data_IF_609961016192
#
_entry.id   IF_609961016192
#
_cell.length_a   1.000
_cell.length_b   1.000
_cell.length_c   1.000
_cell.angle_alpha   90.00
_cell.angle_beta   90.00
_cell.angle_gamma   90.00
#
_symmetry.space_group_name_H-M   'P 1'
#
loop_
_entity.id
_entity.type
_entity.pdbx_description
1 polymer ?
#
# COMPACT_ATOMS: atom_id res chain seq x y z
N UNK A 1 -0.65 14.49 30.20
CA UNK A 1 -1.13 14.76 28.66
C UNK A 1 -0.69 13.20 28.15
N UNK A 2 -1.23 12.45 27.68
CA UNK A 2 -1.08 11.45 26.70
C UNK A 2 0.71 11.24 26.16
N UNK A 3 0.99 12.21 26.14
CA UNK A 3 2.38 12.11 24.91
C UNK A 3 3.45 12.09 25.67
N UNK A 4 3.21 12.48 27.25
CA UNK A 4 4.66 12.50 28.49
C UNK A 4 4.82 11.40 28.63
N UNK A 5 3.83 9.71 28.04
CA UNK A 5 4.30 8.58 28.28
C UNK A 5 5.05 7.92 26.96
N UNK A 6 5.05 8.52 25.70
CA UNK A 6 5.32 8.38 24.84
C UNK A 6 7.04 8.26 24.55
N UNK A 7 7.84 7.34 23.67
CA UNK A 7 8.98 7.34 23.45
C UNK A 7 9.21 8.53 22.03
N UNK A 8 10.55 8.87 21.48
CA UNK A 8 10.31 9.57 20.77
C UNK A 8 10.20 8.90 19.37
N UNK A 9 10.60 7.43 19.25
CA UNK A 9 10.38 6.38 18.32
C UNK A 9 9.44 6.01 18.22
N UNK A 10 8.08 6.28 19.75
CA UNK A 10 6.69 5.96 19.63
C UNK A 10 5.82 7.34 18.69
N UNK A 11 6.05 8.69 18.84
CA UNK A 11 5.69 9.79 18.55
C UNK A 11 6.13 9.82 16.77
N UNK A 12 7.27 9.34 16.75
CA UNK A 12 8.07 10.41 15.00
C UNK A 12 7.05 8.80 14.20
N UNK A 13 7.29 7.47 14.67
CA UNK A 13 6.66 6.61 13.84
C UNK A 13 5.04 6.81 13.25
N UNK A 14 4.31 7.02 15.22
CA UNK A 14 2.95 7.43 14.52
C UNK A 14 2.66 8.53 13.68
N UNK A 15 3.47 9.83 14.35
CA UNK A 15 3.08 10.64 12.82
C UNK A 15 3.16 10.69 11.74
N UNK A 16 4.50 9.82 11.40
CA UNK A 16 5.12 9.28 9.70
C UNK A 16 3.73 8.43 8.94
N UNK A 17 4.05 7.64 10.00
CA UNK A 17 2.74 6.74 9.26
C UNK A 17 1.23 7.03 9.42
N UNK A 18 0.78 8.14 10.03
CA UNK A 18 -0.47 8.72 9.74
C UNK A 18 -0.50 9.68 8.78
N UNK A 19 0.42 10.16 8.68
CA UNK A 19 0.62 10.99 7.68
C UNK A 19 0.89 10.18 5.99
N UNK A 20 1.56 9.13 6.16
CA UNK A 20 1.53 8.18 4.70
C UNK A 20 0.23 7.83 4.85
N UNK A 21 -0.27 7.22 5.82
CA UNK A 21 -2.12 6.35 5.71
C UNK A 21 -3.11 7.65 4.90
N UNK A 22 -2.32 9.54 5.51
CA UNK A 22 -4.11 10.30 5.31
C UNK A 22 -3.39 10.53 3.73
N UNK A 23 -2.12 11.08 3.19
CA UNK A 23 -1.79 11.12 1.61
C UNK A 23 -2.15 9.91 0.96
N UNK A 24 -2.23 8.56 1.00
CA UNK A 24 -3.02 7.23 0.45
C UNK A 24 -4.22 7.35 0.25
N UNK A 25 -4.51 7.35 1.64
CA UNK A 25 -6.15 7.44 1.19
C UNK A 25 -6.58 8.83 0.25
N UNK A 26 -5.90 10.10 0.70
CA UNK A 26 -6.46 11.00 -0.44
C UNK A 26 -5.56 10.69 -1.66
N UNK A 27 -4.55 9.95 -2.26
CA UNK A 27 -4.60 9.67 -3.58
C UNK A 27 -5.74 8.92 -3.77
N UNK A 28 -5.72 7.86 -3.20
CA UNK A 28 -6.96 7.33 -3.62
C UNK A 28 -7.93 7.62 -3.72
N UNK A 29 -8.83 8.52 -3.12
CA UNK A 29 -9.62 8.86 -2.94
C UNK A 29 -9.66 10.00 -4.63
N UNK A 30 -8.86 10.67 -4.73
CA UNK A 30 -8.11 11.53 -5.73
C UNK A 30 -8.40 10.68 -7.36
N UNK A 31 -7.91 9.20 -7.45
CA UNK A 31 -8.04 8.42 -8.46
C UNK A 31 -9.78 8.42 -8.21
N UNK A 32 -10.42 7.76 -7.53
CA UNK A 32 -11.62 7.86 -7.62
C UNK A 32 -12.39 8.71 -8.23
N UNK A 33 -12.52 9.80 -7.98
CA UNK A 33 -13.02 11.04 -8.41
C UNK A 33 -13.15 11.30 -9.38
N UNK A 34 -11.86 10.51 -10.60
CA UNK A 34 -12.16 10.26 -12.02
C UNK A 34 -12.40 10.02 -12.33
N UNK A 35 -13.48 8.79 -11.79
CA UNK A 35 -14.44 7.47 -12.59
C UNK A 35 -15.59 8.24 -12.45
N UNK A 36 -16.07 9.13 -11.48
CA UNK A 36 -17.52 9.97 -11.95
C UNK A 36 -17.63 10.71 -13.19
N UNK A 37 -15.83 10.91 -13.30
CA UNK A 37 -16.05 12.05 -14.73
C UNK A 37 -15.77 11.17 -15.86
N UNK A 38 -14.91 10.09 -16.16
CA UNK A 38 -14.65 9.44 -16.89
C UNK A 38 -15.36 8.35 -16.99
N UNK A 39 -16.07 7.30 -16.41
CA UNK A 39 -16.92 6.33 -16.44
C UNK A 39 -15.76 5.19 -16.11
N UNK A 40 -14.36 5.26 -16.27
CA UNK A 40 -13.83 4.04 -16.44
C UNK A 40 -13.68 3.43 -15.29
N UNK A 41 -13.94 2.04 -15.55
CA UNK A 41 -14.62 0.88 -14.26
C UNK A 41 -12.65 1.10 -13.38
N UNK A 42 -11.89 0.46 -14.16
CA UNK A 42 -10.13 0.24 -13.67
C UNK A 42 -9.70 1.32 -12.94
N UNK A 43 -10.13 2.66 -13.02
CA UNK A 43 -9.90 3.73 -11.80
C UNK A 43 -10.69 3.71 -10.60
N UNK A 44 -11.78 3.07 -10.83
CA UNK A 44 -12.80 2.60 -9.40
C UNK A 44 -12.17 1.83 -8.48
N UNK A 45 -11.79 0.86 -9.18
CA UNK A 45 -10.63 -0.18 -8.64
C UNK A 45 -9.23 -0.20 -8.25
N UNK A 46 -8.37 0.88 -8.91
CA UNK A 46 -7.26 0.92 -8.71
C UNK A 46 -7.29 2.02 -7.45
N UNK A 47 -8.33 3.65 -7.54
CA UNK A 47 -8.51 4.40 -6.64
C UNK A 47 -8.89 3.44 -5.40
N UNK A 48 -9.76 2.26 -5.13
CA UNK A 48 -10.14 1.16 -3.72
C UNK A 48 -8.83 0.68 -3.66
N UNK A 49 -8.18 -0.01 -4.50
CA UNK A 49 -6.95 -0.47 -4.29
C UNK A 49 -5.24 0.26 -3.67
N UNK A 50 -5.63 1.63 -4.01
CA UNK A 50 -4.35 2.75 -3.71
C UNK A 50 -5.20 2.72 -1.86
N UNK A 51 -5.94 3.07 -1.44
CA UNK A 51 -6.71 3.01 0.04
C UNK A 51 -6.44 1.71 0.66
N UNK A 52 -6.74 0.43 0.10
CA UNK A 52 -6.72 -0.44 1.07
C UNK A 52 -5.39 -0.91 0.81
N UNK A 53 -4.35 -1.07 -0.19
CA UNK A 53 -2.88 -1.24 -0.04
C UNK A 53 -1.93 -0.50 1.15
N UNK A 54 -2.50 0.41 1.85
CA UNK A 54 -1.96 1.35 2.69
C UNK A 54 -1.96 0.70 4.13
N UNK A 55 -3.41 -0.44 4.51
CA UNK A 55 -4.25 -1.18 5.78
C UNK A 55 -2.60 -1.51 6.25
N UNK A 56 -1.94 -1.77 5.83
CA UNK A 56 -0.56 -2.52 6.75
C UNK A 56 0.03 -1.60 7.54
N UNK A 57 0.00 -0.19 7.41
CA UNK A 57 -0.39 0.21 8.04
C UNK A 57 -1.57 1.04 9.30
N UNK A 58 -2.70 0.89 8.84
CA UNK A 58 -3.67 1.51 9.26
C UNK A 58 -4.03 1.18 11.25
N UNK A 59 -3.32 -0.02 11.46
CA UNK A 59 -2.65 -1.15 13.01
C UNK A 59 -2.23 -0.22 14.10
N UNK A 60 -0.96 0.40 13.23
CA UNK A 60 0.15 2.00 14.11
C UNK A 60 -0.46 3.10 13.99
N UNK A 61 -0.89 3.97 12.71
CA UNK A 61 -2.26 4.90 12.70
C UNK A 61 -2.98 5.00 13.79
N UNK A 62 -4.25 3.97 13.97
CA UNK A 62 -5.31 4.12 14.16
C UNK A 62 -4.89 4.05 16.09
N UNK A 63 -4.04 3.06 16.20
CA UNK A 63 -3.77 2.82 17.68
C UNK A 63 -2.81 4.05 17.80
N UNK A 64 -1.93 5.11 17.06
CA UNK A 64 -1.46 6.20 17.93
C UNK A 64 -2.58 7.20 17.80
N UNK A 65 -3.19 7.36 17.01
CA UNK A 65 -4.50 8.61 17.05
C UNK A 65 -5.39 8.00 17.92
N UNK A 66 -5.84 6.78 18.40
CA UNK A 66 -6.87 6.72 19.39
C UNK A 66 -5.91 6.98 21.06
N UNK A 67 -4.80 6.65 21.10
CA UNK A 67 -3.96 6.80 22.02
C UNK A 67 -4.16 8.54 22.48
N UNK A 68 -3.35 8.99 21.80
CA UNK A 68 -3.57 10.51 21.38
C UNK A 68 -4.73 11.64 21.65
N UNK A 69 -5.96 10.81 21.31
CA UNK A 69 -7.40 11.63 21.71
C UNK A 69 -7.93 10.75 22.59
N UNK A 70 -7.83 9.80 23.09
CA UNK A 70 -9.11 8.81 24.19
C UNK A 70 -8.07 8.00 25.20
N UNK A 71 -6.62 8.19 24.95
CA UNK A 71 -5.73 7.80 25.99
C UNK A 71 -5.90 5.85 25.80
N UNK A 72 -6.39 5.70 24.87
CA UNK A 72 -6.88 4.14 24.67
C UNK A 72 -6.25 3.59 23.86
N UNK A 73 -5.18 2.26 24.27
CA UNK A 73 -4.61 1.27 23.64
C UNK A 73 -5.60 0.32 22.84
N UNK A 74 -5.29 0.06 21.67
CA UNK A 74 -5.91 -0.77 20.84
C UNK A 74 -5.48 -2.21 21.09
N UNK A 75 -6.42 -3.23 21.29
CA UNK A 75 -6.16 -4.81 21.60
C UNK A 75 -5.23 -4.81 20.55
N UNK A 76 -4.10 -6.08 20.83
CA UNK A 76 -3.93 -6.73 19.54
C UNK A 76 -4.24 -7.09 18.31
N UNK A 77 -5.48 -7.98 18.84
CA UNK A 77 -6.46 -9.02 17.74
C UNK A 77 -7.08 -8.11 16.36
N UNK A 78 -7.10 -6.90 17.71
CA UNK A 78 -8.15 -5.51 16.89
C UNK A 78 -7.18 -4.89 16.02
N UNK A 79 -5.65 -4.62 16.46
CA UNK A 79 -4.59 -4.19 15.45
C UNK A 79 -4.65 -4.92 14.21
N UNK A 80 -3.91 -6.23 14.57
CA UNK A 80 -4.17 -6.94 13.59
C UNK A 80 -4.79 -7.14 12.84
N UNK A 81 -6.34 -7.43 12.83
CA UNK A 81 -7.42 -7.65 11.58
C UNK A 81 -7.02 -5.97 11.41
N UNK A 82 -7.26 -4.64 12.16
CA UNK A 82 -7.32 -3.71 11.18
C UNK A 82 -6.40 -3.84 10.21
N UNK A 83 -4.79 -3.90 10.23
CA UNK A 83 -3.76 -4.06 9.35
C UNK A 83 -3.78 -4.79 8.14
N UNK A 84 -4.51 -5.88 8.28
CA UNK A 84 -4.50 -7.55 7.43
C UNK A 84 -5.85 -7.69 6.59
N UNK A 85 -6.30 -7.44 7.24
CA UNK A 85 -8.60 -7.89 6.64
C UNK A 85 -8.68 -7.46 5.10
N UNK A 86 -7.88 -6.46 4.96
CA UNK A 86 -8.07 -5.75 3.17
C UNK A 86 -7.12 -6.00 2.46
N UNK A 87 -5.64 -6.99 2.90
CA UNK A 87 -4.93 -6.83 2.05
C UNK A 87 -5.10 -7.69 0.50
N UNK A 88 -5.47 -9.12 1.20
CA UNK A 88 -6.43 -9.86 0.00
C UNK A 88 -7.47 -9.33 -1.08
N UNK A 89 -8.02 -8.33 -0.26
CA UNK A 89 -9.06 -7.53 -1.35
C UNK A 89 -8.37 -6.40 -1.88
N UNK A 90 -7.50 -5.85 -1.85
CA UNK A 90 -6.53 -4.56 -2.45
C UNK A 90 -5.89 -5.65 -3.68
N UNK A 91 -5.07 -6.76 -3.10
CA UNK A 91 -4.27 -7.17 -4.33
C UNK A 91 -5.48 -8.04 -5.34
N UNK A 92 -6.21 -8.54 -5.24
CA UNK A 92 -7.67 -9.19 -5.91
C UNK A 92 -8.22 -7.99 -6.70
N UNK A 93 -8.23 -6.60 -6.12
CA UNK A 93 -8.52 -5.25 -6.88
C UNK A 93 -7.83 -4.71 -8.33
N UNK A 94 -6.25 -4.93 -7.19
CA UNK A 94 -5.23 -4.39 -8.49
C UNK A 94 -5.01 -5.24 -9.46
N UNK A 95 -4.82 -6.79 -9.11
CA UNK A 95 -4.74 -7.60 -10.22
C UNK A 95 -5.78 -7.80 -11.89
N UNK A 96 -7.15 -7.80 -11.10
CA UNK A 96 -8.12 -7.06 -12.16
C UNK A 96 -8.06 -5.75 -12.74
N UNK A 97 -7.56 -5.18 -12.22
CA UNK A 97 -7.24 -3.55 -12.74
C UNK A 97 -6.23 -3.72 -13.95
N UNK A 98 -4.62 -4.16 -13.33
CA UNK A 98 -4.25 -4.53 -14.36
C UNK A 98 -4.45 -5.26 -15.46
N UNK A 99 -4.72 -6.43 -15.37
CA UNK A 99 -5.63 -7.43 -16.26
C UNK A 99 -6.42 -7.11 -16.98
N UNK A 100 -7.20 -6.41 -16.77
CA UNK A 100 -8.04 -5.24 -17.56
C UNK A 100 -7.99 -4.81 -18.56
N UNK A 101 -6.71 -3.98 -18.33
CA UNK A 101 -6.03 -3.12 -18.82
C UNK A 101 -4.58 -3.64 -19.61
N UNK A 102 -4.01 -4.56 -19.42
CA UNK A 102 -3.40 -5.14 -20.49
C UNK A 102 -3.35 -6.22 -20.77
N UNK A 103 -4.21 -7.31 -20.46
CA UNK A 103 -4.93 -8.77 -20.80
C UNK A 103 -6.42 -8.73 -20.83
N UNK A 104 -6.70 -7.86 -21.10
CA UNK A 104 -8.65 -8.34 -20.80
C UNK A 104 -9.04 -9.52 -20.67
N UNK A 105 -8.92 -10.31 -21.94
CA UNK A 105 -9.12 -11.89 -22.11
C UNK A 105 -8.84 -12.60 -21.39
N UNK A 106 -7.45 -12.35 -20.08
CA UNK A 106 -7.23 -13.21 -19.51
C UNK A 106 -7.50 -13.07 -17.88
N UNK A 107 -8.55 -11.84 -17.48
CA UNK A 107 -8.90 -11.34 -16.33
C UNK A 107 -9.41 -12.77 -15.51
N UNK A 108 -10.15 -13.48 -15.97
CA UNK A 108 -11.04 -14.47 -15.32
C UNK A 108 -9.89 -15.45 -14.59
N UNK A 109 -9.11 -15.52 -15.80
CA UNK A 109 -7.47 -16.55 -15.24
C UNK A 109 -6.82 -16.05 -14.30
N UNK A 110 -6.58 -14.75 -14.52
CA UNK A 110 -5.82 -14.28 -13.59
C UNK A 110 -5.92 -14.15 -12.24
N UNK A 111 -7.36 -13.61 -11.92
CA UNK A 111 -7.93 -14.01 -10.67
C UNK A 111 -7.99 -14.66 -10.09
N UNK A 112 -8.42 -16.07 -10.90
CA UNK A 112 -7.99 -17.93 -10.58
C UNK A 112 -7.15 -18.13 -9.85
N UNK A 113 -6.02 -17.90 -10.10
CA UNK A 113 -4.73 -17.50 -9.96
C UNK A 113 -4.42 -17.53 -8.36
N UNK A 114 -4.51 -16.08 -8.42
CA UNK A 114 -4.56 -14.88 -7.00
C UNK A 114 -5.09 -15.52 -6.12
N UNK A 115 -6.38 -16.05 -6.27
CA UNK A 115 -7.43 -16.06 -5.10
C UNK A 115 -7.09 -17.13 -4.49
N UNK A 116 -6.34 -18.14 -4.53
CA UNK A 116 -5.70 -19.46 -3.67
C UNK A 116 -4.82 -18.67 -2.38
N UNK A 117 -4.03 -17.64 -3.07
CA UNK A 117 -3.23 -16.92 -2.35
C UNK A 117 -3.61 -16.26 -1.19
N UNK A 118 -4.94 -15.52 -1.84
CA UNK A 118 -5.89 -14.46 -0.69
C UNK A 118 -6.79 -15.61 -0.04
N UNK A 119 -7.05 -16.81 -0.27
CA UNK A 119 -7.47 -17.70 0.76
C UNK A 119 -6.81 -18.11 1.89
N UNK A 120 -5.98 -18.59 1.34
CA UNK A 120 -4.66 -18.69 2.43
C UNK A 120 -4.02 -17.67 3.53
N UNK A 121 -4.43 -16.61 2.79
CA UNK A 121 -3.94 -15.50 3.93
C UNK A 121 -4.91 -15.31 4.92
N UNK A 122 -6.08 -15.67 4.53
CA UNK A 122 -7.41 -15.18 5.29
C UNK A 122 -7.39 -16.18 6.15
N UNK A 123 -7.35 -17.53 5.79
CA UNK A 123 -7.37 -18.96 6.31
C UNK A 123 -6.32 -18.79 7.60
N UNK A 124 -5.15 -18.12 7.23
CA UNK A 124 -3.60 -18.30 8.70
C UNK A 124 -4.01 -16.52 9.39
N UNK A 125 -4.37 -15.66 9.04
CA UNK A 125 -5.14 -14.48 9.75
C UNK A 125 -6.02 -14.63 10.30
N UNK A 126 -7.19 -14.93 10.13
CA UNK A 126 -8.50 -16.09 11.03
C UNK A 126 -7.82 -17.22 12.21
N UNK A 127 -7.11 -17.68 11.84
CA UNK A 127 -6.74 -19.03 12.90
C UNK A 127 -5.88 -18.12 13.75
N UNK A 128 -5.11 -17.09 13.19
CA UNK A 128 -4.37 -16.30 14.24
C UNK A 128 -4.90 -15.69 15.37
N UNK A 129 -6.33 -14.66 14.74
CA UNK A 129 -6.97 -14.27 15.41
C UNK A 129 -8.12 -14.48 16.37
N UNK A 130 -8.09 -15.99 15.95
CA UNK A 130 -9.27 -16.76 16.96
C UNK A 130 -8.39 -17.65 17.92
N UNK A 131 -7.38 -17.82 17.86
CA UNK A 131 -6.95 -19.32 18.80
C UNK A 131 -5.53 -17.85 19.25
N UNK A 132 -4.66 -17.26 18.86
CA UNK A 132 -3.56 -16.43 19.49
C UNK A 132 -2.86 -15.70 18.75
N UNK A 133 -2.98 -13.99 18.50
CA UNK A 133 -2.35 -13.21 18.27
C UNK A 133 -1.12 -13.27 18.12
N UNK A 134 -0.60 -13.45 18.73
CA UNK A 134 0.86 -13.84 18.94
C UNK A 134 1.63 -14.68 18.14
N UNK A 135 0.65 -15.62 17.63
CA UNK A 135 1.31 -16.46 16.70
C UNK A 135 2.25 -16.34 15.05
N UNK A 136 0.93 -14.78 14.91
CA UNK A 136 1.03 -13.78 13.50
C UNK A 136 2.49 -12.59 13.99
N UNK A 137 1.99 -11.82 15.27
CA UNK A 137 3.20 -10.54 15.43
C UNK A 137 3.60 -11.09 16.48
N UNK A 138 4.55 -10.10 17.07
CA UNK A 138 5.64 -9.96 18.28
C UNK A 138 5.30 -8.33 18.74
N UNK A 139 4.77 -7.87 19.80
CA UNK A 139 4.59 -6.58 19.79
C UNK A 139 6.31 -5.87 19.92
N UNK A 140 6.50 -4.97 19.43
CA UNK A 140 7.86 -4.67 19.56
C UNK A 140 6.60 -2.93 20.36
N UNK A 141 6.46 -2.33 20.48
CA UNK A 141 6.32 -1.20 20.99
C UNK A 141 4.44 -1.32 21.45
N UNK A 142 3.94 0.17 22.31
CA UNK A 142 2.49 0.18 21.86
C UNK A 142 1.44 -0.10 20.78
N UNK A 143 2.48 0.63 19.91
CA UNK A 143 1.87 0.95 18.94
C UNK A 143 1.75 0.34 17.69
N UNK A 144 3.45 -0.66 17.62
CA UNK A 144 4.44 -1.15 16.32
C UNK A 144 4.20 -2.63 16.73
N UNK A 145 3.89 -3.72 15.77
CA UNK A 145 4.55 -5.26 15.92
C UNK A 145 5.02 -5.69 14.46
N UNK A 146 5.87 -6.68 15.24
CA UNK A 146 6.96 -7.10 14.22
C UNK A 146 5.82 -8.45 13.69
N UNK A 147 5.73 -8.71 12.53
CA UNK A 147 5.49 -9.73 11.45
C UNK A 147 6.20 -10.94 12.03
N UNK A 148 6.15 -12.18 12.54
CA UNK A 148 6.26 -13.65 12.86
C UNK A 148 6.84 -13.61 11.16
N UNK A 149 7.55 -14.80 11.00
CA UNK A 149 8.07 -15.55 9.57
C UNK A 149 6.54 -15.82 9.07
N UNK A 150 5.84 -16.69 9.92
CA UNK A 150 4.60 -17.39 8.85
C UNK A 150 3.78 -15.63 8.15
N UNK A 151 3.52 -15.06 9.32
CA UNK A 151 2.08 -13.60 8.50
C UNK A 151 3.59 -12.74 7.74
N UNK A 152 4.47 -12.45 8.12
CA UNK A 152 5.79 -11.96 6.68
C UNK A 152 5.84 -13.01 5.56
N UNK A 153 5.77 -14.37 5.55
CA UNK A 153 5.97 -15.01 4.07
C UNK A 153 4.91 -14.79 3.40
N UNK A 154 3.89 -14.77 4.10
CA UNK A 154 2.18 -13.82 3.78
C UNK A 154 2.45 -12.68 2.45
N UNK A 155 2.79 -11.78 3.40
CA UNK A 155 2.79 -10.33 3.23
C UNK A 155 3.94 -10.63 1.72
N UNK A 156 5.32 -10.80 1.85
CA UNK A 156 6.08 -10.97 1.14
C UNK A 156 5.45 -11.48 -0.13
N UNK A 157 4.53 -13.18 -0.04
CA UNK A 157 3.87 -13.53 -1.37
C UNK A 157 2.82 -12.34 -2.25
N UNK A 158 2.45 -11.53 -1.01
CA UNK A 158 1.03 -10.62 -1.79
C UNK A 158 2.09 -9.46 -2.54
N UNK A 159 3.00 -8.92 -2.10
CA UNK A 159 4.30 -7.84 -2.49
C UNK A 159 4.79 -8.58 -3.49
N UNK A 160 5.23 -9.65 -3.97
CA UNK A 160 5.48 -9.94 -5.18
C UNK A 160 4.82 -10.12 -6.40
N UNK A 161 3.62 -10.41 -6.40
CA UNK A 161 2.41 -10.04 -7.31
C UNK A 161 1.95 -9.24 -7.23
N UNK A 162 2.38 -8.20 -6.50
CA UNK A 162 2.10 -6.79 -6.35
C UNK A 162 3.06 -6.37 -7.60
N UNK A 163 4.39 -6.48 -6.94
CA UNK A 163 5.52 -6.13 -7.93
C UNK A 163 5.45 -6.38 -9.09
N UNK A 164 5.05 -7.71 -9.53
CA UNK A 164 5.47 -8.36 -10.85
C UNK A 164 4.34 -7.70 -11.73
N UNK A 165 2.99 -7.78 -11.19
CA UNK A 165 1.59 -7.01 -12.10
C UNK A 165 2.25 -5.73 -12.18
N UNK A 166 2.75 -4.79 -11.48
CA UNK A 166 3.27 -3.22 -11.61
C UNK A 166 4.00 -3.55 -12.92
N UNK A 167 5.20 -4.00 -12.77
CA UNK A 167 6.39 -4.59 -13.92
C UNK A 167 5.31 -4.65 -15.05
N UNK A 168 4.69 -5.76 -15.51
CA UNK A 168 3.86 -6.14 -16.60
C UNK A 168 2.92 -4.52 -16.94
N UNK A 169 2.21 -3.72 -16.38
CA UNK A 169 1.27 -2.78 -16.59
C UNK A 169 2.56 -1.68 -17.09
N UNK A 170 3.81 -1.19 -15.92
CA UNK A 170 4.86 -0.39 -16.70
C UNK A 170 5.60 -0.28 -17.84
N UNK A 171 6.00 -1.94 -18.11
CA UNK A 171 6.71 -2.52 -19.68
C UNK A 171 5.39 -1.82 -20.70
N UNK A 172 3.91 -2.33 -20.57
CA UNK A 172 2.48 -2.00 -21.38
C UNK A 172 2.95 -0.69 -21.47
N UNK A 173 3.25 0.08 -20.31
CA UNK A 173 2.80 1.57 -20.61
C UNK A 173 4.13 2.57 -21.35
N UNK A 174 5.35 1.86 -21.29
CA UNK A 174 6.62 2.29 -21.61
C UNK A 174 6.68 2.21 -23.05
N UNK A 175 6.09 0.80 -23.47
CA UNK A 175 5.96 0.39 -24.71
C UNK A 175 5.30 1.32 -25.92
N UNK A 176 4.42 2.22 -25.37
CA UNK A 176 3.09 2.88 -25.98
C UNK A 176 3.96 4.11 -26.88
N UNK A 177 3.68 3.94 -27.77
CA UNK A 177 3.32 5.57 -28.98
C UNK A 177 3.85 7.26 -28.02
N UNK A 178 2.77 6.90 -27.50
CA UNK A 178 2.55 8.09 -26.51
C UNK A 178 3.36 8.69 -25.53
N UNK A 179 4.52 9.62 -25.80
CA UNK A 179 5.40 10.02 -24.88
C UNK A 179 4.38 10.31 -23.35
N UNK A 180 3.33 10.52 -23.14
CA UNK A 180 2.64 11.11 -21.74
C UNK A 180 2.37 9.76 -21.14
N UNK A 181 2.27 8.71 -22.52
CA UNK A 181 1.85 7.49 -21.36
C UNK A 181 3.10 7.10 -21.13
N UNK A 182 4.23 6.88 -21.91
CA UNK A 182 5.51 6.62 -21.45
C UNK A 182 5.82 6.86 -20.51
N UNK A 183 5.84 7.89 -19.63
CA UNK A 183 6.20 8.86 -18.79
C UNK A 183 5.32 8.32 -17.86
N UNK A 184 4.17 8.10 -17.56
CA UNK A 184 3.27 7.30 -16.39
C UNK A 184 3.78 6.32 -16.19
N UNK A 185 4.59 5.04 -17.08
CA UNK A 185 5.09 3.98 -16.70
C UNK A 185 6.25 4.26 -16.34
N UNK A 186 7.21 5.12 -16.48
CA UNK A 186 8.38 5.59 -16.09
C UNK A 186 8.39 6.01 -14.26
N UNK A 187 6.94 6.90 -14.09
CA UNK A 187 6.40 7.05 -12.84
C UNK A 187 5.87 5.68 -12.26
N UNK A 188 5.21 5.03 -12.18
CA UNK A 188 4.90 3.36 -12.33
C UNK A 188 6.08 2.48 -11.48
N UNK A 189 7.04 2.70 -12.29
CA UNK A 189 8.22 1.99 -11.98
C UNK A 189 9.02 2.38 -10.96
N UNK A 190 9.30 4.00 -10.60
CA UNK A 190 9.59 4.37 -9.49
C UNK A 190 8.82 4.61 -8.15
N UNK A 191 7.51 4.38 -8.33
CA UNK A 191 6.67 4.42 -6.83
C UNK A 191 6.16 2.69 -6.70
N UNK A 192 6.76 1.87 -7.77
CA UNK A 192 6.75 0.35 -6.88
C UNK A 192 7.90 0.14 -6.25
N UNK A 193 8.73 0.50 -6.93
CA UNK A 193 10.47 0.91 -6.24
C UNK A 193 10.76 1.61 -4.80
N UNK A 194 9.97 2.33 -4.73
CA UNK A 194 9.84 3.43 -3.27
C UNK A 194 9.02 2.73 -2.44
N UNK A 195 7.99 2.01 -3.43
CA UNK A 195 6.76 1.20 -2.17
C UNK A 195 7.61 -0.44 -1.95
N UNK A 196 8.32 -0.23 -2.44
CA UNK A 196 8.57 -2.18 -2.11
C UNK A 196 9.96 -1.75 -0.76
N UNK A 197 10.78 -0.80 -1.42
CA UNK A 197 11.98 -0.59 -0.20
C UNK A 197 11.06 -0.36 1.02
N UNK A 198 9.92 0.51 0.80
CA UNK A 198 9.33 1.00 2.03
C UNK A 198 8.62 0.02 2.79
N UNK A 199 8.09 -0.97 1.84
CA UNK A 199 7.00 -2.38 2.29
C UNK A 199 7.98 -3.35 3.10
N UNK A 200 9.39 -3.51 2.41
CA UNK A 200 10.48 -4.18 2.99
C UNK A 200 11.25 -3.99 4.25
N UNK A 201 11.54 -3.00 3.87
CA UNK A 201 12.22 -2.35 5.28
C UNK A 201 11.68 -1.98 6.33
N UNK A 202 10.13 -2.15 6.51
CA UNK A 202 9.27 -2.04 7.44
C UNK A 202 9.63 -2.86 8.40
N UNK A 203 9.85 -4.14 7.65
CA UNK A 203 9.91 -5.84 8.18
C UNK A 203 11.37 -5.81 8.69
N UNK A 204 12.24 -5.18 8.52
CA UNK A 204 13.66 -5.48 9.22
C UNK A 204 14.81 -3.64 9.70
N UNK A 205 13.92 -3.04 9.31
CA UNK A 205 14.78 -1.83 9.84
C UNK A 205 13.77 -0.99 11.41
N UNK A 206 14.53 -0.95 12.71
CA UNK A 206 13.51 -0.61 13.39
C UNK A 206 14.45 1.09 14.27
N UNK A 207 15.39 1.17 13.58
CA UNK A 207 16.03 2.87 14.33
C UNK A 207 15.18 3.73 14.11
N UNK A 208 15.11 4.84 14.55
CA UNK A 208 14.78 6.04 13.99
C UNK A 208 14.57 6.83 12.59
N UNK A 209 15.87 6.74 12.29
CA UNK A 209 15.96 7.24 10.98
C UNK A 209 15.79 6.70 9.96
N UNK A 210 15.93 5.46 10.10
CA UNK A 210 15.56 4.29 8.98
C UNK A 210 14.11 4.32 9.10
N UNK A 211 13.39 4.18 10.14
CA UNK A 211 11.26 4.16 10.13
C UNK A 211 11.40 5.95 9.31
N UNK A 212 12.13 6.85 9.64
CA UNK A 212 11.28 7.93 9.22
C UNK A 212 11.66 7.70 7.06
N UNK A 213 13.27 7.37 6.89
CA UNK A 213 13.50 7.40 5.30
C UNK A 213 12.10 6.29 5.02
N UNK A 214 12.03 5.39 5.64
CA UNK A 214 11.17 4.26 5.12
C UNK A 214 9.39 4.95 5.20
N UNK A 215 8.81 5.80 5.79
CA UNK A 215 7.98 6.68 5.92
C UNK A 215 8.13 7.36 4.64
N UNK A 216 9.21 8.07 4.41
CA UNK A 216 8.99 9.03 3.10
C UNK A 216 8.87 8.45 1.78
N UNK A 217 9.98 7.33 1.64
CA UNK A 217 9.80 6.53 0.56
C UNK A 217 8.46 6.05 0.05
N UNK A 218 7.49 5.76 1.31
CA UNK A 218 6.22 5.28 1.27
C UNK A 218 5.06 6.40 0.75
N UNK A 219 5.18 7.68 1.26
CA UNK A 219 4.53 8.89 1.18
C UNK A 219 5.20 8.98 -0.45
N UNK A 220 6.49 9.51 -1.05
CA UNK A 220 6.81 9.69 -2.31
C UNK A 220 6.50 8.05 -3.25
N UNK A 221 5.68 7.20 -3.22
CA UNK A 221 5.41 6.25 -3.92
C UNK A 221 3.94 6.32 -3.95
N UNK A 222 3.42 6.88 -3.27
CA UNK A 222 2.09 6.96 -3.49
C UNK A 222 1.70 8.23 -3.96
N UNK A 223 2.62 9.54 -4.26
CA UNK A 223 2.30 10.27 -4.91
C UNK A 223 2.78 10.26 -6.64
N UNK A 224 3.43 9.11 -6.70
CA UNK A 224 4.43 8.90 -7.71
C UNK A 224 3.06 8.05 -8.71
N UNK A 225 2.41 6.69 -7.63
CA UNK A 225 1.33 6.41 -8.39
C UNK A 225 0.14 7.25 -8.48
N UNK A 226 0.09 7.98 -8.33
CA UNK A 226 -0.96 8.93 -8.88
C UNK A 226 -0.80 9.95 -9.74
N UNK A 227 1.02 9.80 -10.07
CA UNK A 227 1.08 10.76 -11.41
C UNK A 227 1.22 9.53 -12.73
N UNK A 228 1.72 8.14 -12.28
CA UNK A 228 1.16 7.19 -13.33
C UNK A 228 -0.07 6.84 -13.92
N UNK A 229 -1.17 7.32 -13.10
CA UNK A 229 -2.57 7.34 -13.58
C UNK A 229 -3.02 8.83 -14.11
N UNK A 230 -2.44 9.86 -13.53
CA UNK A 230 -2.92 11.34 -13.78
C UNK A 230 -1.74 12.17 -13.72
N UNK A 231 -1.00 12.46 -14.87
CA UNK A 231 -0.06 13.11 -14.90
C UNK A 231 -0.40 14.92 -15.20
N UNK A 232 -0.20 16.10 -14.14
CA UNK A 232 -0.58 16.77 -13.95
C UNK A 232 -0.20 17.69 -15.38
N UNK A 233 -0.99 18.50 -16.02
CA UNK A 233 -0.65 19.06 -17.36
C UNK A 233 0.48 19.90 -17.08
N UNK A 234 0.49 21.08 -16.42
CA UNK A 234 2.40 21.31 -15.86
C UNK A 234 3.39 20.40 -16.62
N UNK A 235 3.45 19.02 -15.51
CA UNK A 235 4.49 18.47 -15.07
C UNK A 235 4.76 17.90 -16.78
N UNK A 236 3.81 17.39 -17.23
CA UNK A 236 3.84 16.85 -18.99
C UNK A 236 4.26 17.87 -19.22
N UNK A 237 3.65 19.06 -19.68
CA UNK A 237 4.64 19.60 -20.44
C UNK A 237 5.89 19.94 -20.32
N UNK A 238 5.77 20.25 -18.82
CA UNK A 238 8.11 20.28 -18.58
C UNK A 238 8.64 19.08 -19.39
N UNK A 239 8.17 17.75 -19.45
CA UNK A 239 9.03 16.57 -19.33
C UNK A 239 8.89 16.45 -21.06
N UNK A 240 7.55 16.61 -21.54
CA UNK A 240 7.93 16.61 -22.78
C UNK A 240 8.56 17.46 -23.38
N UNK A 241 8.95 18.90 -23.10
CA UNK A 241 9.49 19.80 -23.50
C UNK A 241 11.34 19.71 -23.53
N UNK A 242 11.44 18.89 -22.22
CA UNK A 242 12.56 18.75 -21.73
C UNK A 242 13.13 17.70 -22.48
N UNK A 243 12.50 16.78 -23.09
CA UNK A 243 13.12 15.87 -24.05
C UNK A 243 13.61 15.82 -25.84
N UNK A 244 13.52 17.32 -26.49
CA UNK A 244 14.02 18.11 -27.34
C UNK A 244 15.45 18.60 -27.42
#
# INVERSE_FOLDING_TARGET
>A
MPIEGLTELEIINGIFTSLFVFVSILVGLRILSKYYKHQIKELLTVGICMILISTHWWGNSFSFLLYLVFDYQLRLGAHLFIENIFTPIALLLWVYSVCSLVYPTKVKWSILIVTPVCFIYYLFLFIGLMFNPEILVIPLSRFDTRSTILLMSLKLSVLIIFIFTCILLGINLIKDGDKTIQWKGKFLFLAITLYSLGGIGSMFLFSLLELMVIRIFLILSSIFFYFSFFLPDRLKIWLINNEV
#
